data_IF_066700654389
#
_entry.id   IF_066700654389
#
_cell.length_a   1.000
_cell.length_b   1.000
_cell.length_c   1.000
_cell.angle_alpha   90.00
_cell.angle_beta   90.00
_cell.angle_gamma   90.00
#
_symmetry.space_group_name_H-M   'P 1'
#
loop_
_entity.id
_entity.type
_entity.pdbx_description
1 polymer ?
#
# COMPACT_ATOMS: atom_id res chain seq x y z
N UNK A 1 -18.34 -22.20 53.22
CA UNK A 1 -17.49 -21.10 52.14
C UNK A 1 -16.71 -21.82 51.51
N UNK A 2 -17.10 -22.04 49.93
CA UNK A 2 -17.30 -23.18 48.93
C UNK A 2 -15.72 -22.63 48.30
N UNK A 3 -14.12 -23.58 48.51
CA UNK A 3 -13.27 -23.19 47.95
C UNK A 3 -13.63 -23.47 46.50
N UNK A 4 -13.72 -22.89 45.55
CA UNK A 4 -13.20 -23.34 44.07
C UNK A 4 -12.30 -23.52 43.45
N UNK A 5 -12.13 -25.40 43.21
CA UNK A 5 -11.25 -25.46 42.61
C UNK A 5 -10.66 -24.83 41.62
N UNK A 6 -9.37 -24.49 41.48
CA UNK A 6 -9.19 -24.02 40.42
C UNK A 6 -9.01 -25.70 39.36
N UNK A 7 -9.89 -25.67 38.10
CA UNK A 7 -9.14 -26.85 37.37
C UNK A 7 -7.80 -26.82 36.64
N UNK A 8 -6.66 -27.35 36.84
CA UNK A 8 -5.35 -27.71 36.36
C UNK A 8 -5.52 -27.60 35.00
N UNK A 9 -5.37 -27.42 33.75
CA UNK A 9 -5.89 -27.42 32.44
C UNK A 9 -4.34 -28.75 32.56
N UNK A 10 -4.81 -30.02 32.38
CA UNK A 10 -3.81 -30.78 32.07
C UNK A 10 -3.60 -31.00 30.78
N UNK A 11 -2.41 -30.17 30.02
CA UNK A 11 -1.81 -30.51 28.96
C UNK A 11 -1.75 -32.04 28.51
N UNK A 12 -2.49 -31.93 27.56
CA UNK A 12 -2.46 -33.30 26.93
C UNK A 12 -1.08 -34.27 26.19
N UNK A 13 -0.70 -35.53 26.53
CA UNK A 13 0.50 -35.90 25.91
C UNK A 13 0.32 -35.55 24.75
N UNK A 14 1.13 -34.87 23.51
CA UNK A 14 1.33 -34.99 22.51
C UNK A 14 1.72 -36.31 22.08
N UNK A 15 0.95 -36.94 21.01
CA UNK A 15 2.12 -38.53 20.37
C UNK A 15 2.91 -37.85 19.27
N UNK A 16 4.27 -39.07 18.55
CA UNK A 16 5.00 -38.56 18.15
C UNK A 16 4.48 -38.13 16.82
N UNK A 17 2.87 -38.74 16.26
CA UNK A 17 2.33 -38.21 15.05
C UNK A 17 1.71 -36.95 15.25
N UNK A 18 1.20 -36.58 16.21
CA UNK A 18 0.96 -35.60 17.09
C UNK A 18 1.80 -33.93 16.39
N UNK A 19 2.81 -34.74 16.98
CA UNK A 19 4.20 -33.60 16.83
C UNK A 19 4.58 -32.87 15.90
N UNK A 20 4.48 -34.37 14.61
CA UNK A 20 4.93 -34.08 13.08
C UNK A 20 3.62 -33.56 12.22
N UNK A 21 2.19 -33.51 12.47
CA UNK A 21 1.56 -32.86 11.76
C UNK A 21 1.46 -31.36 12.76
N UNK A 22 1.60 -30.89 13.74
CA UNK A 22 2.10 -29.54 14.47
C UNK A 22 2.82 -29.32 13.51
N UNK A 23 4.02 -29.68 13.80
CA UNK A 23 5.40 -29.27 12.56
C UNK A 23 4.83 -28.28 11.53
N UNK A 24 4.48 -29.40 10.74
CA UNK A 24 3.78 -29.60 9.19
C UNK A 24 2.90 -28.08 9.36
N UNK A 25 2.08 -28.20 9.60
CA UNK A 25 1.00 -27.13 10.27
C UNK A 25 1.82 -25.55 10.27
N UNK A 26 2.86 -25.83 10.90
CA UNK A 26 3.57 -24.58 11.26
C UNK A 26 4.01 -23.83 10.41
N UNK A 27 4.40 -25.02 9.83
CA UNK A 27 5.89 -24.80 8.70
C UNK A 27 4.91 -23.99 7.64
N UNK A 28 3.53 -24.38 7.00
CA UNK A 28 2.43 -24.12 5.96
C UNK A 28 2.55 -22.96 6.55
N UNK A 29 1.60 -22.95 8.05
CA UNK A 29 1.04 -20.83 8.27
C UNK A 29 2.03 -20.74 7.74
N UNK A 30 3.47 -20.58 8.18
CA UNK A 30 4.88 -19.65 7.99
C UNK A 30 4.88 -19.59 6.65
N UNK A 31 4.52 -20.56 5.60
CA UNK A 31 4.56 -20.48 4.47
C UNK A 31 3.36 -19.75 3.71
N UNK A 32 2.49 -19.41 3.60
CA UNK A 32 1.37 -18.80 4.03
C UNK A 32 1.71 -17.46 4.17
N UNK A 33 1.91 -17.42 5.30
CA UNK A 33 2.18 -15.80 5.92
C UNK A 33 3.43 -14.99 5.21
N UNK A 34 4.60 -15.91 4.20
CA UNK A 34 5.36 -15.15 3.95
C UNK A 34 4.79 -14.00 2.54
N UNK A 35 3.96 -14.27 1.60
CA UNK A 35 3.53 -13.29 0.75
C UNK A 35 2.66 -12.52 1.40
N UNK A 36 1.95 -12.51 2.66
CA UNK A 36 1.54 -11.72 3.00
C UNK A 36 2.55 -10.10 3.72
N UNK A 37 3.39 -10.71 4.29
CA UNK A 37 4.26 -9.91 5.47
C UNK A 37 5.58 -9.45 4.39
N UNK A 38 5.94 -10.10 3.17
CA UNK A 38 7.13 -9.65 2.61
C UNK A 38 6.60 -8.32 1.83
N UNK A 39 8.60 -7.47 2.30
CA UNK A 39 8.01 -5.96 1.46
C UNK A 39 7.55 -6.11 0.32
N UNK A 40 7.05 -5.76 -0.35
CA UNK A 40 6.64 -5.46 -1.72
C UNK A 40 7.46 -4.51 -2.71
N UNK A 41 8.56 -3.83 -2.10
CA UNK A 41 9.36 -2.82 -2.73
C UNK A 41 9.72 -1.78 -3.86
N UNK A 42 8.39 -1.61 -3.73
CA UNK A 42 7.75 -0.31 -4.49
C UNK A 42 6.66 -1.05 -5.10
N UNK A 43 6.41 -2.15 -5.14
CA UNK A 43 4.96 -2.96 -5.45
C UNK A 43 3.90 -2.24 -4.97
N UNK A 44 3.41 -0.75 -5.44
CA UNK A 44 2.33 -0.73 -4.34
C UNK A 44 1.00 -0.32 -4.94
N UNK A 45 1.36 -0.04 -6.49
CA UNK A 45 -0.11 -0.11 -7.68
C UNK A 45 0.05 -0.86 -8.84
N UNK A 46 -1.08 -1.53 -8.88
CA UNK A 46 -1.42 -2.80 -10.24
C UNK A 46 -1.02 -2.00 -11.47
N UNK A 47 -0.81 -2.43 -12.16
CA UNK A 47 -0.38 -2.04 -13.81
C UNK A 47 -1.49 -3.41 -14.37
N UNK A 48 -1.64 -2.66 -15.83
CA UNK A 48 -2.05 -3.83 -17.10
C UNK A 48 -1.05 -4.93 -16.73
N UNK A 49 -1.37 -6.27 -17.38
CA UNK A 49 -0.30 -7.26 -17.74
C UNK A 49 0.30 -7.53 -16.38
N UNK A 50 -0.18 -7.46 -15.55
CA UNK A 50 0.03 -8.49 -14.37
C UNK A 50 1.69 -7.44 -13.41
N UNK A 51 1.58 -6.35 -14.03
CA UNK A 51 2.78 -5.85 -13.30
C UNK A 51 2.44 -5.19 -12.10
N UNK A 52 3.36 -4.35 -11.66
CA UNK A 52 3.30 -3.42 -10.86
C UNK A 52 4.15 -2.33 -10.68
N UNK A 53 4.04 -1.35 -9.59
CA UNK A 53 4.89 -0.46 -9.45
C UNK A 53 4.69 0.46 -8.76
N UNK A 54 5.67 1.42 -8.15
CA UNK A 54 5.68 2.41 -6.80
C UNK A 54 4.79 3.82 -7.09
N UNK A 55 3.82 4.25 -5.96
CA UNK A 55 2.89 4.90 -6.07
C UNK A 55 3.65 6.27 -6.46
N UNK A 56 4.60 6.27 -6.20
CA UNK A 56 5.92 7.40 -6.14
C UNK A 56 6.25 7.87 -7.97
N UNK A 57 6.26 6.77 -8.90
CA UNK A 57 6.65 6.79 -10.23
C UNK A 57 5.16 6.89 -10.56
N UNK A 58 4.11 5.92 -10.90
CA UNK A 58 2.89 6.24 -10.99
C UNK A 58 2.82 7.65 -11.39
N UNK A 59 2.53 8.42 -9.57
CA UNK A 59 2.32 9.98 -9.53
C UNK A 59 3.00 10.87 -10.70
N UNK A 60 3.94 10.65 -10.52
CA UNK A 60 5.27 11.39 -11.65
C UNK A 60 4.34 11.55 -12.84
N UNK A 61 4.06 10.14 -13.40
CA UNK A 61 4.06 10.24 -15.13
C UNK A 61 2.11 10.87 -14.99
N UNK A 62 1.31 10.73 -14.08
CA UNK A 62 0.53 11.35 -14.17
C UNK A 62 0.42 12.82 -13.85
N UNK A 63 0.80 13.49 -12.77
CA UNK A 63 1.30 14.45 -12.98
C UNK A 63 2.07 15.19 -13.93
N UNK A 64 3.26 14.84 -14.51
CA UNK A 64 3.43 15.02 -16.16
C UNK A 64 2.45 15.05 -16.91
N UNK A 65 1.59 14.20 -17.24
CA UNK A 65 0.28 14.36 -17.98
C UNK A 65 -0.36 15.53 -17.93
N UNK A 66 -0.79 15.52 -16.73
CA UNK A 66 -1.84 16.62 -15.77
C UNK A 66 -1.14 18.19 -16.65
N UNK A 67 0.54 18.04 -16.02
CA UNK A 67 1.28 19.28 -15.97
C UNK A 67 1.18 19.72 -17.42
N UNK A 68 0.66 18.76 -18.84
CA UNK A 68 0.84 19.13 -20.45
C UNK A 68 -0.57 20.42 -20.66
N UNK A 69 -1.52 19.85 -19.43
CA UNK A 69 -2.26 21.07 -19.12
C UNK A 69 -2.72 21.85 -18.75
N UNK A 70 -1.56 22.63 -17.77
CA UNK A 70 -1.57 23.34 -16.88
C UNK A 70 -2.09 23.08 -15.68
N UNK A 71 -2.11 21.61 -15.14
CA UNK A 71 -3.02 21.63 -14.58
C UNK A 71 -4.06 22.15 -14.36
N UNK A 72 -5.12 22.16 -15.10
CA UNK A 72 -6.25 22.78 -15.52
C UNK A 72 -7.56 21.37 -15.66
N UNK A 73 -8.16 21.04 -15.20
CA UNK A 73 -9.11 19.97 -15.73
C UNK A 73 -10.23 20.22 -16.73
N UNK A 74 -10.40 21.63 -16.83
CA UNK A 74 -11.57 21.58 -17.77
C UNK A 74 -10.75 21.71 -19.24
N UNK A 75 -9.65 21.42 -19.83
CA UNK A 75 -9.38 21.20 -20.76
C UNK A 75 -9.43 19.87 -21.21
N UNK A 76 -9.63 18.81 -21.02
CA UNK A 76 -10.31 17.68 -21.39
C UNK A 76 -11.04 16.75 -20.19
N UNK A 77 -12.21 15.73 -21.23
CA UNK A 77 -13.26 15.19 -20.26
C UNK A 77 -12.18 14.21 -19.09
N UNK A 78 -11.34 13.59 -19.27
CA UNK A 78 -10.37 12.85 -18.72
C UNK A 78 -9.45 13.31 -18.05
N UNK A 79 -9.32 14.63 -17.37
CA UNK A 79 -8.48 14.95 -16.66
C UNK A 79 -8.56 15.04 -15.15
N UNK A 80 -10.54 15.48 -15.01
CA UNK A 80 -11.06 15.09 -13.63
C UNK A 80 -10.46 14.08 -12.57
N UNK A 81 -10.68 12.77 -14.31
CA UNK A 81 -10.17 11.25 -13.59
C UNK A 81 -8.93 11.47 -12.55
N UNK A 82 -7.53 11.92 -14.26
CA UNK A 82 -6.77 11.69 -13.99
C UNK A 82 -6.34 12.44 -12.68
N UNK A 83 -7.14 14.07 -12.31
CA UNK A 83 -6.33 14.43 -10.67
C UNK A 83 -6.98 13.71 -9.99
N UNK A 84 -8.40 13.17 -10.04
CA UNK A 84 -8.53 11.99 -8.92
C UNK A 84 -7.65 10.93 -8.47
N UNK A 85 -7.18 10.26 -9.41
CA UNK A 85 -6.49 9.56 -9.61
C UNK A 85 -4.83 9.92 -8.94
N UNK A 86 -4.34 10.99 -9.33
CA UNK A 86 -2.82 11.89 -8.13
C UNK A 86 -2.90 11.52 -6.96
N UNK A 87 -4.85 12.09 -6.42
CA UNK A 87 -5.45 12.34 -5.57
C UNK A 87 -4.51 11.07 -4.82
N UNK A 88 -5.28 9.73 -4.91
CA UNK A 88 -5.24 8.52 -4.56
C UNK A 88 -3.81 7.80 -4.21
N UNK A 89 -2.85 8.55 -5.42
CA UNK A 89 -1.39 7.87 -5.75
C UNK A 89 -0.83 8.97 -4.13
N UNK A 90 -1.47 9.64 -4.23
CA UNK A 90 -0.74 10.96 -3.48
C UNK A 90 -0.54 10.19 -1.66
N UNK A 91 -2.21 9.92 -1.48
CA UNK A 91 -2.73 9.58 -0.24
C UNK A 91 -1.88 8.04 0.19
N UNK A 92 -1.66 7.10 -1.09
CA UNK A 92 -0.76 5.76 -0.70
C UNK A 92 0.24 6.05 -0.81
N UNK A 93 1.25 7.02 -1.48
CA UNK A 93 2.62 7.12 -0.89
C UNK A 93 2.96 7.84 0.64
N UNK A 94 1.52 8.83 1.47
CA UNK A 94 1.75 8.95 2.26
C UNK A 94 1.96 8.52 2.89
N UNK A 95 0.86 7.41 3.25
CA UNK A 95 0.50 6.16 4.32
C UNK A 95 1.72 5.24 4.12
N UNK A 96 2.77 4.63 3.10
CA UNK A 96 3.39 4.12 2.96
C UNK A 96 4.65 4.65 3.26
N UNK A 97 5.14 5.52 3.03
CA UNK A 97 6.24 6.41 3.08
C UNK A 97 6.25 7.53 4.05
N UNK A 98 5.25 7.76 4.58
CA UNK A 98 5.69 9.13 5.64
C UNK A 98 5.88 10.59 5.03
N UNK A 99 5.24 10.81 3.52
CA UNK A 99 6.20 11.43 2.48
C UNK A 99 5.70 12.65 3.46
N UNK A 100 4.84 13.29 3.30
CA UNK A 100 4.51 14.59 3.78
C UNK A 100 3.46 15.95 2.92
N UNK A 101 3.30 14.94 1.95
CA UNK A 101 2.79 15.23 0.81
C UNK A 101 1.68 16.26 0.63
N UNK A 102 1.26 17.15 0.50
CA UNK A 102 0.00 18.05 0.53
C UNK A 102 -1.13 17.64 -0.32
N UNK A 103 -1.89 16.45 -0.22
CA UNK A 103 -2.27 15.51 -0.97
C UNK A 103 -3.82 16.39 -1.48
N UNK A 104 -4.47 17.59 -0.87
CA UNK A 104 -5.33 18.26 -0.80
C UNK A 104 -4.79 19.79 -2.39
N UNK A 105 -3.57 19.84 -2.44
CA UNK A 105 -2.83 21.10 -2.88
C UNK A 105 -2.14 20.44 -4.26
N UNK A 106 -2.70 19.37 -4.78
CA UNK A 106 -1.80 18.61 -5.61
C UNK A 106 -1.14 19.27 -6.83
N UNK A 107 -1.44 20.14 -7.27
CA UNK A 107 -0.14 21.24 -7.76
C UNK A 107 1.17 21.11 -6.95
N UNK A 108 0.84 21.69 -5.60
CA UNK A 108 2.18 21.28 -4.83
C UNK A 108 3.06 20.02 -5.06
N UNK A 109 2.16 19.17 -4.81
CA UNK A 109 2.55 17.46 -4.48
C UNK A 109 3.01 17.14 -5.45
N UNK A 110 2.52 17.63 -6.79
CA UNK A 110 2.74 17.35 -8.33
C UNK A 110 4.38 17.74 -8.59
N UNK A 111 4.71 18.68 -7.97
CA UNK A 111 6.14 19.55 -8.11
C UNK A 111 6.88 19.18 -7.15
N UNK A 112 6.64 19.07 -6.03
CA UNK A 112 7.58 18.05 -5.00
C UNK A 112 7.71 17.16 -5.46
N UNK A 113 6.95 15.57 -6.09
CA UNK A 113 7.16 14.40 -6.40
C UNK A 113 8.21 14.22 -7.52
N UNK A 114 8.13 15.27 -8.49
CA UNK A 114 8.41 15.40 -9.55
C UNK A 114 9.70 16.13 -9.89
N UNK A 115 10.29 16.59 -8.33
CA UNK A 115 10.94 17.42 -8.93
C UNK A 115 11.40 18.33 -9.97
N UNK A 116 9.79 19.33 -10.37
CA UNK A 116 9.99 19.94 -11.57
C UNK A 116 9.16 20.87 -11.36
N UNK A 117 8.51 21.76 -12.12
CA UNK A 117 7.27 22.93 -12.30
C UNK A 117 6.57 22.13 -13.31
N UNK A 118 5.74 21.29 -13.19
CA UNK A 118 4.84 20.73 -13.76
C UNK A 118 3.27 21.60 -13.57
N UNK A 119 2.81 22.14 -12.96
CA UNK A 119 2.03 23.08 -12.30
C UNK A 119 2.12 24.30 -11.91
N UNK A 120 2.24 25.42 -12.66
CA UNK A 120 2.47 26.96 -12.17
C UNK A 120 1.47 26.77 -11.37
N UNK A 121 1.84 27.91 -9.49
CA UNK A 121 0.70 27.97 -8.45
C UNK A 121 0.98 29.46 -9.21
N UNK A 122 -0.04 30.06 -9.69
CA UNK A 122 -0.34 31.40 -9.74
C UNK A 122 -1.51 31.89 -8.55
#
# INVERSE_FOLDING_TARGET
MDEGKKKLFKIPKLTKWDKISLTIVLIFVILLAIPVYKDKNGCEVARPGYTCESAKTVMIEHCTYWGKYNCDTSSDVSLPQVEWYIKNLCEIHNQNHNAGLNCENLKSACNIISEQILCPVV
#
